data_IF_185223978432
#
_entry.id   IF_185223978432
#
_cell.length_a   1.000
_cell.length_b   1.000
_cell.length_c   1.000
_cell.angle_alpha   90.00
_cell.angle_beta   90.00
_cell.angle_gamma   90.00
#
_symmetry.space_group_name_H-M   'P 1'
#
loop_
_entity.id
_entity.type
_entity.pdbx_description
1 polymer ?
#
# COMPACT_ATOMS: atom_id res chain seq x y z
N UNK A 1 13.51 8.90 -13.74
CA UNK A 1 11.82 9.01 -12.74
C UNK A 1 10.81 7.90 -13.34
N UNK A 2 10.51 8.08 -14.66
CA UNK A 2 10.01 6.73 -15.27
C UNK A 2 10.47 5.51 -14.86
N UNK A 3 11.55 4.94 -15.07
CA UNK A 3 12.57 3.85 -14.70
C UNK A 3 12.42 3.25 -13.61
N UNK A 4 12.11 4.04 -12.01
CA UNK A 4 12.26 4.11 -10.39
C UNK A 4 10.87 3.52 -10.47
N UNK A 5 9.93 3.89 -11.20
CA UNK A 5 8.78 3.76 -10.72
C UNK A 5 7.75 2.07 -11.39
N UNK A 6 8.55 2.19 -12.44
CA UNK A 6 8.22 0.99 -13.35
C UNK A 6 9.00 -0.06 -12.80
N UNK A 7 10.49 0.14 -12.11
CA UNK A 7 10.84 -0.89 -12.07
C UNK A 7 10.22 -1.69 -10.29
N UNK A 8 9.55 -0.58 -9.70
CA UNK A 8 8.91 -0.29 -8.20
C UNK A 8 7.39 -1.36 -8.57
N UNK A 9 6.84 -0.99 -9.79
CA UNK A 9 5.60 -1.71 -10.06
C UNK A 9 6.32 -3.36 -10.29
N UNK A 10 7.39 -3.49 -11.06
CA UNK A 10 7.40 -4.84 -11.42
C UNK A 10 8.07 -5.50 -10.43
N UNK A 11 8.65 -4.91 -8.73
CA UNK A 11 8.82 -5.88 -7.59
C UNK A 11 7.53 -6.10 -6.83
N UNK A 12 6.36 -4.77 -7.05
CA UNK A 12 5.05 -5.09 -6.89
C UNK A 12 4.35 -6.15 -7.16
N UNK A 13 4.63 -6.34 -8.48
CA UNK A 13 3.64 -7.56 -9.26
C UNK A 13 4.20 -8.73 -8.55
N UNK A 14 5.67 -9.28 -8.57
CA UNK A 14 6.07 -10.29 -7.77
C UNK A 14 6.17 -10.45 -6.44
N UNK A 15 5.46 -9.62 -5.89
CA UNK A 15 4.75 -10.07 -4.65
C UNK A 15 3.08 -9.72 -4.44
N UNK A 16 2.45 -9.86 -5.36
CA UNK A 16 1.17 -10.21 -5.20
C UNK A 16 0.38 -8.76 -4.99
N UNK A 17 0.73 -8.01 -5.52
CA UNK A 17 0.23 -6.28 -4.95
C UNK A 17 -0.43 -6.37 -5.69
N UNK A 18 -2.08 -5.50 -5.48
CA UNK A 18 -3.55 -5.54 -6.57
C UNK A 18 -3.40 -4.50 -7.22
N UNK A 19 -3.26 -3.29 -6.24
CA UNK A 19 -3.28 -1.63 -6.68
C UNK A 19 -2.19 -1.38 -6.42
N UNK A 20 -1.25 -0.03 -7.63
CA UNK A 20 -0.12 0.09 -7.41
C UNK A 20 -0.53 1.29 -7.89
N UNK A 21 0.79 2.78 -7.32
CA UNK A 21 0.40 4.19 -7.43
C UNK A 21 1.27 5.00 -6.91
N UNK A 22 1.85 5.76 -7.85
CA UNK A 22 2.47 7.15 -7.63
C UNK A 22 2.21 8.23 -7.36
N UNK A 23 2.26 8.95 -6.44
CA UNK A 23 1.73 10.46 -6.24
C UNK A 23 2.49 11.22 -5.47
N UNK A 24 2.71 12.63 -6.11
CA UNK A 24 3.70 13.31 -5.22
C UNK A 24 2.84 14.31 -3.91
N UNK A 25 3.61 13.98 -2.98
CA UNK A 25 2.77 15.14 -1.77
C UNK A 25 3.20 16.38 -1.13
N UNK A 26 3.56 16.56 -0.29
CA UNK A 26 3.66 18.26 0.00
C UNK A 26 5.44 18.07 0.30
N UNK A 27 5.90 19.01 0.21
CA UNK A 27 7.21 19.60 0.60
C UNK A 27 8.17 18.42 -0.18
N UNK A 28 7.99 18.38 -1.37
CA UNK A 28 8.44 17.70 -2.85
C UNK A 28 8.54 15.91 -2.68
N UNK A 29 7.69 15.52 -2.31
CA UNK A 29 8.00 14.23 -1.38
C UNK A 29 7.18 13.32 -2.66
N UNK A 30 7.69 12.25 -2.96
CA UNK A 30 6.78 11.51 -3.98
C UNK A 30 6.80 10.34 -2.83
N UNK A 31 5.52 9.96 -3.34
CA UNK A 31 4.46 8.38 -2.72
C UNK A 31 4.32 7.23 -3.37
N UNK A 32 5.04 5.78 -3.29
CA UNK A 32 5.03 5.04 -3.89
C UNK A 32 3.66 4.09 -2.74
N UNK A 33 3.07 4.37 -3.51
CA UNK A 33 1.31 3.38 -2.62
C UNK A 33 0.94 2.07 -3.11
N UNK A 34 0.96 1.23 -2.04
CA UNK A 34 0.42 -0.17 -2.79
C UNK A 34 -0.83 -0.56 -1.69
N UNK A 35 -1.50 -1.20 -2.70
CA UNK A 35 -2.84 -1.89 -1.91
C UNK A 35 -2.69 -3.61 -1.98
N UNK A 36 -3.04 -4.39 -0.99
CA UNK A 36 -2.63 -5.79 -0.85
C UNK A 36 -4.29 -6.18 -0.21
N UNK A 37 -4.67 -7.25 -1.41
CA UNK A 37 -5.98 -8.02 -0.86
C UNK A 37 -5.83 -8.56 0.28
N UNK A 38 -6.73 -8.10 0.92
CA UNK A 38 -7.44 -8.90 2.18
C UNK A 38 -8.54 -8.58 2.52
N UNK A 39 -9.48 -10.23 2.71
CA UNK A 39 -10.84 -9.83 3.09
C UNK A 39 -11.44 -9.34 4.20
N UNK A 40 -12.11 -8.22 3.83
CA UNK A 40 -12.96 -7.51 5.07
C UNK A 40 -14.31 -8.37 5.68
N UNK A 41 -14.09 -9.32 5.32
CA UNK A 41 -15.32 -10.26 6.54
C UNK A 41 -15.16 -10.18 8.00
N UNK A 42 -16.60 -8.91 8.46
CA UNK A 42 -16.62 -8.94 9.53
C UNK A 42 -15.93 -9.84 10.40
N UNK A 43 -15.07 -9.19 11.04
CA UNK A 43 -13.65 -9.41 12.24
C UNK A 43 -14.63 -10.48 13.12
N UNK A 44 -16.19 -10.59 13.52
CA UNK A 44 -16.75 -10.84 14.66
C UNK A 44 -17.24 -12.09 14.56
N UNK A 45 -16.92 -12.51 13.25
CA UNK A 45 -17.74 -14.33 13.11
C UNK A 45 -16.78 -15.30 12.74
N UNK A 46 -15.44 -14.73 12.71
CA UNK A 46 -13.80 -15.83 12.08
C UNK A 46 -12.52 -15.13 12.76
N UNK A 47 -12.62 -14.60 14.16
CA UNK A 47 -11.39 -13.67 14.47
C UNK A 47 -10.10 -14.62 14.34
N UNK A 48 -9.74 -15.83 14.56
CA UNK A 48 -8.61 -16.60 14.24
C UNK A 48 -8.61 -16.86 12.61
N UNK A 49 -9.41 -16.88 11.82
CA UNK A 49 -9.14 -17.13 11.08
C UNK A 49 -8.75 -15.64 10.27
N UNK A 50 -9.22 -14.67 10.17
CA UNK A 50 -9.03 -13.24 9.69
C UNK A 50 -7.57 -12.64 10.33
N UNK A 51 -7.41 -12.79 11.89
CA UNK A 51 -6.32 -12.34 11.95
C UNK A 51 -5.03 -13.25 11.35
N UNK A 52 -5.22 -14.46 11.00
CA UNK A 52 -3.84 -15.31 10.11
C UNK A 52 -3.64 -14.51 8.84
N UNK A 53 -4.93 -14.37 7.93
CA UNK A 53 -5.17 -13.69 6.83
C UNK A 53 -4.68 -12.34 6.90
N UNK A 54 -4.63 -11.74 7.96
CA UNK A 54 -4.18 -9.93 8.17
C UNK A 54 -2.30 -10.35 8.44
N UNK A 55 -2.30 -11.61 8.74
CA UNK A 55 -1.08 -11.38 9.48
C UNK A 55 0.01 -12.06 8.31
N UNK A 56 -0.72 -13.27 7.06
CA UNK A 56 -0.18 -13.06 6.01
C UNK A 56 0.05 -12.17 5.03
N UNK A 57 -0.99 -11.54 5.15
CA UNK A 57 -0.65 -9.98 3.92
C UNK A 57 -0.06 -9.23 4.69
N UNK A 58 0.10 -8.95 5.96
CA UNK A 58 1.10 -8.20 6.47
C UNK A 58 2.72 -8.42 6.55
N UNK A 59 2.94 -9.91 6.16
CA UNK A 59 4.51 -10.68 5.70
C UNK A 59 4.64 -10.02 4.53
N UNK A 60 3.68 -10.12 3.90
CA UNK A 60 3.78 -9.70 2.07
C UNK A 60 4.50 -8.46 1.97
N UNK A 61 3.30 -7.31 2.54
CA UNK A 61 3.41 -6.05 2.31
C UNK A 61 4.44 -5.45 3.23
N UNK A 62 5.02 -6.30 4.13
CA UNK A 62 6.53 -5.63 4.77
C UNK A 62 7.71 -6.13 3.98
N UNK A 63 7.91 -7.26 3.21
CA UNK A 63 8.65 -7.59 2.16
C UNK A 63 8.32 -6.96 0.56
N UNK A 64 7.51 -6.74 0.10
CA UNK A 64 7.18 -5.28 -1.15
C UNK A 64 8.08 -4.08 -0.49
N UNK A 65 7.43 -3.83 0.93
CA UNK A 65 7.82 -2.39 1.56
C UNK A 65 9.49 -2.23 1.68
N UNK A 66 10.31 -3.63 2.10
CA UNK A 66 11.55 -3.73 2.18
C UNK A 66 12.40 -3.66 0.76
N UNK A 67 11.75 -4.18 -0.36
CA UNK A 67 12.16 -4.48 -1.63
C UNK A 67 12.42 -3.20 -2.80
N UNK A 68 11.28 -2.39 -2.36
CA UNK A 68 10.88 -0.69 -2.99
C UNK A 68 11.93 -0.04 -2.20
N UNK A 69 11.86 -0.28 -0.64
CA UNK A 69 13.08 0.60 -0.23
C UNK A 69 14.30 0.53 -0.50
N UNK A 70 14.73 -0.56 -0.35
CA UNK A 70 16.29 -0.79 -1.34
C UNK A 70 16.09 -0.35 -2.57
N UNK A 71 15.59 -0.51 -3.72
CA UNK A 71 15.09 0.30 -4.73
C UNK A 71 15.41 1.50 -4.61
N UNK A 72 14.37 2.08 -4.10
CA UNK A 72 14.25 3.69 -4.21
C UNK A 72 15.67 4.41 -3.33
N UNK A 73 16.57 3.37 -2.40
CA UNK A 73 18.04 3.71 -2.22
C UNK A 73 18.71 3.58 -3.40
N UNK A 74 18.74 2.76 -4.01
CA UNK A 74 19.87 2.35 -5.12
C UNK A 74 19.57 3.38 -6.50
N UNK A 75 18.89 4.33 -6.21
CA UNK A 75 18.41 5.41 -7.29
C UNK A 75 19.02 6.40 -6.70
N UNK A 76 19.52 6.81 -5.16
CA UNK A 76 20.47 7.69 -4.93
C UNK A 76 19.44 8.68 -4.12
N UNK A 77 18.06 8.28 -3.74
CA UNK A 77 17.19 8.80 -2.46
C UNK A 77 17.56 8.50 -1.44
N UNK A 78 17.69 9.86 -0.62
CA UNK A 78 18.52 9.37 1.04
C UNK A 78 17.79 9.28 2.14
N UNK A 79 16.34 9.79 1.78
CA UNK A 79 15.56 10.47 2.68
C UNK A 79 14.40 9.12 2.29
N UNK A 80 14.30 7.88 2.98
CA UNK A 80 13.28 6.87 2.67
C UNK A 80 12.67 6.42 3.76
N UNK A 81 11.33 6.54 3.67
CA UNK A 81 10.63 6.25 5.08
C UNK A 81 9.37 5.13 4.10
N UNK A 82 8.57 4.30 5.11
CA UNK A 82 7.71 3.33 4.86
C UNK A 82 6.75 3.24 5.82
N UNK A 83 5.10 3.41 4.96
CA UNK A 83 4.50 2.71 6.39
C UNK A 83 3.24 1.12 5.65
N UNK A 84 3.42 0.40 6.78
CA UNK A 84 2.94 -1.02 6.74
C UNK A 84 1.55 -0.92 7.20
N UNK A 85 0.84 -2.12 6.94
CA UNK A 85 -0.38 -2.12 7.24
C UNK A 85 -0.68 -1.66 8.42
N UNK A 86 -0.10 -1.98 9.82
CA UNK A 86 -0.18 -1.66 11.51
C UNK A 86 0.27 -0.38 12.02
N UNK A 87 0.67 0.54 10.47
CA UNK A 87 1.31 2.46 11.22
C UNK A 87 0.33 2.65 11.78
N UNK A 88 0.08 2.81 12.70
CA UNK A 88 -0.53 4.07 13.93
C UNK A 88 -0.67 5.33 13.79
N UNK A 89 0.15 5.97 13.04
CA UNK A 89 0.18 7.11 12.33
C UNK A 89 -0.06 8.15 11.21
N UNK A 90 -1.06 8.29 10.73
CA UNK A 90 -1.51 8.96 9.08
C UNK A 90 -2.03 8.44 8.44
N UNK A 91 -2.92 8.98 8.39
CA UNK A 91 -3.70 8.10 7.38
C UNK A 91 -3.52 8.14 5.79
N UNK A 92 -3.71 6.62 5.64
CA UNK A 92 -3.13 6.62 3.99
C UNK A 92 -4.28 6.23 3.05
N UNK A 93 -5.25 6.50 3.49
CA UNK A 93 -6.87 6.09 2.74
C UNK A 93 -6.57 7.36 2.31
N UNK A 94 -6.96 8.89 2.40
CA UNK A 94 -6.60 9.82 1.29
C UNK A 94 -5.46 9.97 0.50
N UNK A 95 -4.33 9.49 0.14
CA UNK A 95 -3.63 8.88 -0.33
C UNK A 95 -4.12 8.04 -0.93
N UNK A 96 -4.70 6.82 -0.72
CA UNK A 96 -5.39 5.99 -1.93
C UNK A 96 -6.40 6.26 -2.81
N UNK A 97 -7.30 7.17 -2.39
CA UNK A 97 -8.13 7.99 -3.12
C UNK A 97 -7.32 9.03 -4.06
N UNK A 98 -6.57 10.02 -3.60
CA UNK A 98 -5.51 10.33 -4.79
C UNK A 98 -4.60 9.50 -5.82
N UNK A 99 -4.29 8.54 -5.40
CA UNK A 99 -3.87 7.10 -6.16
C UNK A 99 -4.57 6.57 -7.07
N UNK A 100 -6.12 6.87 -6.87
CA UNK A 100 -6.86 6.34 -7.97
C UNK A 100 -7.70 4.94 -7.57
N UNK A 101 -7.25 4.27 -6.32
CA UNK A 101 -7.61 3.32 -5.63
C UNK A 101 -8.86 3.06 -5.78
N UNK A 102 -9.67 4.01 -5.46
CA UNK A 102 -10.88 3.84 -5.25
C UNK A 102 -11.64 5.50 -4.82
N UNK A 103 -12.95 4.96 -4.23
CA UNK A 103 -13.55 6.14 -3.77
C UNK A 103 -14.24 6.13 -2.66
N UNK A 104 -14.61 7.13 -1.89
CA UNK A 104 -14.95 7.06 -0.62
C UNK A 104 -16.27 6.76 -0.57
N UNK A 105 -16.96 5.65 -0.16
CA UNK A 105 -18.51 4.97 -0.22
C UNK A 105 -19.28 5.87 1.09
N UNK A 106 -20.84 5.07 1.20
CA UNK A 106 -21.32 5.82 2.39
C UNK A 106 -21.29 5.18 3.32
N UNK A 107 -20.15 3.61 3.37
CA UNK A 107 -19.40 2.76 4.74
C UNK A 107 -18.60 3.74 5.76
N UNK A 108 -18.11 4.59 4.78
CA UNK A 108 -17.01 5.80 5.24
C UNK A 108 -15.46 4.77 5.12
N UNK A 109 -15.74 3.62 3.86
CA UNK A 109 -14.31 3.05 3.80
C UNK A 109 -14.44 3.22 2.24
N UNK A 110 -12.99 3.15 1.76
CA UNK A 110 -12.74 3.27 0.60
C UNK A 110 -13.41 2.00 -0.23
N UNK A 111 -14.14 2.48 -1.38
CA UNK A 111 -14.52 0.94 -2.26
C UNK A 111 -13.66 1.02 -3.72
N UNK A 112 -12.97 0.12 -4.39
CA UNK A 112 -12.80 -0.24 -5.41
C UNK A 112 -13.48 -0.93 -6.65
N UNK A 113 -13.83 -0.72 -7.50
CA UNK A 113 -14.98 -1.19 -8.48
C UNK A 113 -14.22 -2.83 -8.70
N UNK A 114 -13.29 -3.33 -8.77
CA UNK A 114 -12.93 -4.17 -9.19
C UNK A 114 -13.33 -5.29 -7.67
N UNK A 115 -12.22 -4.83 -6.38
CA UNK A 115 -11.72 -5.65 -5.54
C UNK A 115 -12.68 -5.13 -3.85
N UNK A 116 -13.86 -4.22 -4.17
CA UNK A 116 -14.85 -3.50 -3.27
C UNK A 116 -13.59 -3.16 -2.13
N UNK A 117 -14.19 -3.18 -0.84
CA UNK A 117 -13.15 -2.73 0.53
C UNK A 117 -12.16 -3.86 0.66
N UNK A 118 -12.04 -4.70 -0.22
CA UNK A 118 -11.30 -5.98 0.14
C UNK A 118 -9.85 -5.86 0.26
N UNK A 119 -9.05 -4.38 0.71
CA UNK A 119 -7.57 -4.16 0.78
C UNK A 119 -7.06 -3.51 1.72
N UNK A 120 -5.88 -4.01 1.77
CA UNK A 120 -4.62 -3.34 3.17
C UNK A 120 -3.86 -2.16 2.49
N UNK A 121 -3.77 -1.08 3.02
CA UNK A 121 -2.93 0.08 1.98
C UNK A 121 -1.75 -0.07 3.01
N UNK A 122 -0.24 0.24 1.85
CA UNK A 122 0.77 0.19 2.45
C UNK A 122 1.65 1.44 1.53
N UNK A 123 2.50 2.17 2.25
CA UNK A 123 3.46 3.16 1.55
C UNK A 123 5.04 3.37 1.52
N UNK A 124 5.76 4.01 0.75
CA UNK A 124 6.95 4.29 0.86
C UNK A 124 7.16 5.77 0.14
N UNK A 125 7.53 6.77 1.10
CA UNK A 125 7.94 7.97 0.90
C UNK A 125 9.17 8.08 0.74
N UNK A 126 9.64 9.26 -0.35
CA UNK A 126 11.15 9.22 -0.72
C UNK A 126 11.22 10.49 -1.08
N UNK A 127 12.87 11.22 -0.57
CA UNK A 127 12.94 12.94 -1.47
C UNK A 127 14.52 12.72 -1.39
#
# INVERSE_FOLDING_TARGET
MVSLVNDAYKIADSNNVILKGNIKISNNTNCLIFAHYCDSTLFYKKFYKISKDVLKVNKIANRNLKEIKRLVKSYGYKKVWSKGVFSFYGDLRPLAVEAGFGKWSDSGIIENEKYGTNFMITAVFYR
#
